data_IF_979512474867
#
_entry.id   IF_979512474867
#
_cell.length_a   1.000
_cell.length_b   1.000
_cell.length_c   1.000
_cell.angle_alpha   90.00
_cell.angle_beta   90.00
_cell.angle_gamma   90.00
#
_symmetry.space_group_name_H-M   'P 1'
#
loop_
_entity.id
_entity.type
_entity.pdbx_description
1 polymer ?
#
# COMPACT_ATOMS: atom_id res chain seq x y z
N UNK A 1 17.61 -5.57 14.18
CA UNK A 1 16.84 -5.92 12.58
C UNK A 1 15.18 -5.73 13.06
N UNK A 2 14.85 -5.70 14.34
CA UNK A 2 14.00 -5.11 14.33
C UNK A 2 13.77 -3.61 14.33
N UNK A 3 14.45 -2.59 14.78
CA UNK A 3 14.53 -0.91 15.16
C UNK A 3 14.38 -0.83 13.77
N UNK A 4 14.88 -1.46 12.47
CA UNK A 4 15.13 -0.91 10.91
C UNK A 4 13.85 -1.33 10.31
N UNK A 5 13.23 -2.31 10.75
CA UNK A 5 12.05 -2.94 10.25
C UNK A 5 10.64 -1.93 10.62
N UNK A 6 10.89 -1.59 11.77
CA UNK A 6 10.04 -0.77 12.28
C UNK A 6 10.20 0.59 11.70
N UNK A 7 11.18 1.21 11.76
CA UNK A 7 11.30 2.72 10.80
C UNK A 7 11.03 2.43 9.61
N UNK A 8 11.07 1.35 8.89
CA UNK A 8 11.29 0.68 7.69
C UNK A 8 9.32 0.98 7.65
N UNK A 9 8.37 0.03 8.50
CA UNK A 9 7.14 0.27 8.17
C UNK A 9 6.48 1.81 8.53
N UNK A 10 7.26 2.87 9.05
CA UNK A 10 6.94 4.19 9.80
C UNK A 10 7.34 5.21 8.50
N UNK A 11 7.77 4.57 7.86
CA UNK A 11 8.48 5.39 6.71
C UNK A 11 7.56 4.61 5.66
N UNK A 12 7.33 3.60 5.38
CA UNK A 12 5.91 3.25 4.47
C UNK A 12 4.75 4.14 4.71
N UNK A 13 4.10 4.35 5.97
CA UNK A 13 3.00 4.74 6.57
C UNK A 13 3.15 6.75 5.92
N UNK A 14 4.28 7.19 6.46
CA UNK A 14 5.09 8.55 5.90
C UNK A 14 4.59 8.21 4.50
N UNK A 15 5.26 7.42 3.30
CA UNK A 15 4.57 7.34 2.42
C UNK A 15 4.03 7.38 1.75
N UNK A 16 2.74 6.89 2.39
CA UNK A 16 1.39 6.60 1.97
C UNK A 16 0.29 7.91 2.01
N UNK A 17 0.89 8.92 3.40
CA UNK A 17 0.27 9.88 4.15
C UNK A 17 0.79 10.87 2.98
N UNK A 18 1.88 10.95 2.66
CA UNK A 18 2.50 11.83 1.72
C UNK A 18 1.95 11.91 -0.20
N UNK A 19 1.93 10.61 -0.48
CA UNK A 19 1.32 10.30 -1.53
C UNK A 19 -0.11 10.33 -1.84
N UNK A 20 -0.38 10.36 -0.73
CA UNK A 20 -2.35 10.61 -0.64
C UNK A 20 -2.71 12.17 -0.64
N UNK A 21 -1.59 12.81 0.04
CA UNK A 21 -1.76 14.26 -0.12
C UNK A 21 -1.24 15.06 -1.04
N UNK A 22 -0.45 14.30 -2.27
CA UNK A 22 0.26 14.70 -3.18
C UNK A 22 -1.04 14.35 -4.48
N UNK A 23 -1.38 13.31 -4.74
CA UNK A 23 -2.39 12.56 -5.65
C UNK A 23 -3.04 14.19 -6.38
N UNK A 24 -3.61 14.58 -5.56
CA UNK A 24 -4.74 15.11 -5.90
C UNK A 24 -4.28 16.26 -7.09
N UNK A 25 -2.80 16.77 -6.57
CA UNK A 25 -1.98 17.86 -7.09
C UNK A 25 -1.28 17.65 -8.28
N UNK A 26 -0.88 16.57 -8.28
CA UNK A 26 -0.08 15.58 -9.18
C UNK A 26 -1.29 14.78 -10.16
N UNK A 27 -1.98 14.38 -10.50
CA UNK A 27 -2.93 13.62 -10.98
C UNK A 27 -2.69 14.05 -12.74
N UNK A 28 -2.73 15.20 -12.56
CA UNK A 28 -2.68 15.78 -14.23
C UNK A 28 -0.80 15.95 -14.53
N UNK A 29 -0.29 15.58 -13.95
CA UNK A 29 1.53 15.75 -13.96
C UNK A 29 1.66 14.80 -15.42
N UNK A 30 2.68 15.54 -16.51
CA UNK A 30 2.98 14.70 -17.42
C UNK A 30 3.57 13.72 -17.26
N UNK A 31 4.31 13.74 -15.92
CA UNK A 31 5.37 12.71 -15.59
C UNK A 31 3.85 11.47 -15.91
N UNK A 32 3.01 11.13 -15.34
CA UNK A 32 2.06 10.49 -15.29
C UNK A 32 1.10 10.26 -16.81
N UNK A 33 1.68 10.70 -17.98
CA UNK A 33 1.15 10.94 -18.99
C UNK A 33 0.92 9.41 -19.45
N UNK A 34 1.79 8.90 -19.65
CA UNK A 34 1.99 7.21 -20.26
C UNK A 34 1.32 5.83 -19.11
N UNK A 35 1.17 6.47 -17.96
CA UNK A 35 0.36 5.93 -16.81
C UNK A 35 -1.26 6.19 -17.02
N UNK A 36 -1.45 7.08 -17.67
CA UNK A 36 -3.01 7.42 -18.00
C UNK A 36 -2.96 6.53 -19.32
N UNK A 37 -2.09 6.79 -20.27
CA UNK A 37 -2.02 5.96 -21.53
C UNK A 37 -2.13 4.78 -21.59
N UNK A 38 -1.69 4.18 -20.55
CA UNK A 38 -1.33 2.52 -20.27
C UNK A 38 -2.91 2.40 -19.91
N UNK A 39 -3.64 3.10 -19.48
CA UNK A 39 -5.01 2.80 -18.45
C UNK A 39 -6.38 2.97 -19.63
N UNK A 40 -6.04 4.08 -20.16
CA UNK A 40 -6.93 4.06 -21.75
C UNK A 40 -6.42 2.98 -22.36
N UNK A 41 -5.64 2.81 -23.07
CA UNK A 41 -5.43 1.41 -23.98
C UNK A 41 -5.82 0.05 -23.36
N UNK A 42 -5.49 0.08 -22.49
CA UNK A 42 -6.29 -1.14 -21.74
C UNK A 42 -7.61 -0.96 -21.43
N UNK A 43 -8.86 -0.04 -21.37
CA UNK A 43 -10.29 -0.29 -21.77
C UNK A 43 -10.50 0.13 -22.32
N UNK A 44 -9.92 1.24 -23.53
CA UNK A 44 -10.42 1.34 -24.35
C UNK A 44 -9.92 1.58 -26.02
N UNK A 45 -8.72 0.58 -26.05
CA UNK A 45 -7.68 0.50 -26.94
C UNK A 45 -7.25 1.69 -27.77
N UNK A 46 -6.75 1.83 -28.52
CA UNK A 46 -6.68 3.06 -29.50
C UNK A 46 -7.74 4.66 -29.70
N UNK A 47 -8.62 3.92 -29.50
CA UNK A 47 -9.77 4.98 -29.25
C UNK A 47 -10.59 5.87 -28.41
N UNK A 48 -9.63 6.15 -27.22
CA UNK A 48 -10.18 6.50 -25.92
C UNK A 48 -10.98 7.64 -25.93
N UNK A 49 -12.27 7.55 -25.34
CA UNK A 49 -12.62 8.99 -25.52
C UNK A 49 -11.79 10.06 -24.69
N UNK A 50 -12.14 11.27 -24.97
CA UNK A 50 -11.33 12.24 -24.54
C UNK A 50 -12.85 12.27 -22.78
N UNK A 51 -13.18 12.23 -22.32
CA UNK A 51 -13.61 11.97 -20.96
C UNK A 51 -13.27 10.73 -19.97
N UNK A 52 -12.40 9.73 -20.82
CA UNK A 52 -11.78 9.01 -20.58
C UNK A 52 -10.36 9.54 -19.10
N UNK A 53 -10.05 10.37 -19.60
CA UNK A 53 -8.37 10.98 -19.13
C UNK A 53 -9.17 11.41 -18.28
N UNK A 54 -10.04 12.58 -18.26
CA UNK A 54 -10.66 13.90 -17.26
C UNK A 54 -11.26 12.53 -16.19
N UNK A 55 -12.20 11.65 -15.78
CA UNK A 55 -12.53 10.53 -15.49
C UNK A 55 -11.36 9.69 -14.61
N UNK A 56 -10.44 9.43 -14.92
CA UNK A 56 -8.87 9.05 -14.35
C UNK A 56 -8.15 9.94 -13.36
N UNK A 57 -7.98 11.14 -14.17
CA UNK A 57 -7.58 12.49 -13.33
C UNK A 57 -8.43 12.53 -11.78
N UNK A 58 -9.74 13.01 -11.91
CA UNK A 58 -10.84 12.67 -10.94
C UNK A 58 -10.61 11.57 -10.06
N UNK A 59 -10.56 10.37 -10.15
CA UNK A 59 -10.51 8.97 -9.55
C UNK A 59 -9.28 9.09 -8.91
N UNK A 60 -7.86 9.45 -9.31
CA UNK A 60 -6.62 9.67 -9.13
C UNK A 60 -6.73 10.37 -8.00
N UNK A 61 -7.28 11.39 -8.13
CA UNK A 61 -7.13 12.84 -7.11
C UNK A 61 -8.02 12.27 -5.97
N UNK A 62 -9.26 11.54 -6.07
CA UNK A 62 -10.41 11.32 -4.93
C UNK A 62 -9.76 10.06 -4.29
N UNK A 63 -8.77 9.20 -4.71
CA UNK A 63 -8.00 8.20 -4.11
C UNK A 63 -7.40 8.21 -3.52
N UNK A 64 -6.59 9.91 -3.16
CA UNK A 64 -5.83 10.39 -2.21
C UNK A 64 -5.78 10.11 -1.10
N UNK A 65 -7.63 10.62 -0.96
CA UNK A 65 -8.17 10.61 -0.12
C UNK A 65 -8.10 9.24 1.29
N UNK A 66 -8.37 8.01 0.34
CA UNK A 66 -8.14 6.65 0.63
C UNK A 66 -7.00 6.31 0.76
N UNK A 67 -6.12 6.87 0.06
CA UNK A 67 -4.53 6.07 0.43
C UNK A 67 -4.11 6.90 1.94
N UNK A 68 -4.87 8.31 2.24
CA UNK A 68 -4.34 8.98 3.85
C UNK A 68 -4.83 8.04 4.88
N UNK A 69 -6.21 7.55 4.53
CA UNK A 69 -7.09 6.91 5.67
C UNK A 69 -6.22 5.26 5.53
N UNK A 70 -6.05 4.99 4.71
CA UNK A 70 -5.15 3.35 4.96
C UNK A 70 -3.90 3.78 5.74
N UNK A 71 -3.42 4.76 5.36
CA UNK A 71 -1.69 5.20 6.38
C UNK A 71 -2.06 5.38 7.81
N UNK A 72 -3.38 5.92 8.10
CA UNK A 72 -3.34 5.80 9.44
C UNK A 72 -4.36 4.86 9.94
N UNK A 73 -5.14 3.80 9.07
CA UNK A 73 -4.69 2.77 9.53
C UNK A 73 -3.65 1.67 9.60
N UNK A 74 -2.86 1.65 8.79
CA UNK A 74 -1.66 1.47 9.02
C UNK A 74 -0.77 1.93 9.78
N UNK A 75 -0.68 2.92 10.68
CA UNK A 75 0.13 3.57 11.33
C UNK A 75 -0.25 3.01 12.81
N UNK A 76 -1.32 3.27 13.07
CA UNK A 76 -2.00 2.43 14.88
C UNK A 76 -1.70 1.22 14.77
N UNK A 77 -1.30 -0.14 13.71
CA UNK A 77 -0.83 -1.39 14.56
C UNK A 77 0.63 -1.11 14.48
N UNK A 78 0.88 -0.28 14.07
CA UNK A 78 2.74 0.10 13.72
C UNK A 78 3.18 0.66 15.01
N UNK A 79 2.71 1.42 15.64
CA UNK A 79 1.86 2.14 16.81
C UNK A 79 2.50 1.20 17.90
N UNK A 80 1.14 0.55 18.19
CA UNK A 80 0.95 -0.57 19.10
C UNK A 80 1.88 -1.63 18.98
N UNK A 81 2.53 -2.01 17.93
CA UNK A 81 3.40 -3.38 17.92
C UNK A 81 4.59 -2.68 18.29
N UNK A 82 5.49 -1.67 17.63
CA UNK A 82 6.54 -0.70 18.11
C UNK A 82 6.19 -0.60 19.44
N UNK A 83 5.16 -0.03 20.65
CA UNK A 83 5.23 -0.13 21.81
C UNK A 83 5.29 -1.33 22.48
N UNK A 84 4.48 -1.61 22.60
CA UNK A 84 3.75 -3.18 23.17
C UNK A 84 4.42 -4.23 22.83
N UNK A 85 5.65 -4.48 21.70
CA UNK A 85 5.68 -5.92 20.99
C UNK A 85 4.41 -6.92 21.15
N UNK A 86 3.78 -6.29 20.59
CA UNK A 86 2.87 -6.75 20.52
C UNK A 86 2.19 -7.56 19.33
N UNK A 87 3.03 -9.24 19.02
CA UNK A 87 2.54 -9.85 18.05
C UNK A 87 1.86 -9.99 16.90
N UNK A 88 0.11 -9.78 17.73
CA UNK A 88 -1.17 -9.29 17.11
C UNK A 88 -1.10 -8.21 16.35
N UNK A 89 -0.30 -6.94 16.48
CA UNK A 89 -0.07 -5.68 15.84
C UNK A 89 0.40 -5.81 13.93
N UNK A 90 1.30 -6.84 14.65
CA UNK A 90 1.99 -7.14 12.94
C UNK A 90 1.13 -8.20 12.01
N UNK A 91 0.53 -8.77 12.90
CA UNK A 91 -0.83 -10.21 11.95
C UNK A 91 -1.84 -9.21 11.94
N UNK A 92 -2.63 -8.35 12.29
CA UNK A 92 -3.40 -7.12 12.13
C UNK A 92 -3.22 -6.51 10.69
N UNK A 93 -1.71 -5.94 10.57
CA UNK A 93 -1.47 -4.82 9.38
C UNK A 93 -1.43 -6.11 8.30
N UNK A 94 -0.85 -7.61 8.48
CA UNK A 94 -0.41 -8.05 7.53
C UNK A 94 -1.48 -8.68 6.92
N UNK A 95 -2.91 -8.83 7.97
CA UNK A 95 -3.64 -9.57 7.90
C UNK A 95 -4.90 -8.22 6.56
N UNK A 96 -4.88 -7.12 6.58
CA UNK A 96 -5.48 -5.80 5.95
C UNK A 96 -4.72 -5.93 4.44
N UNK A 97 -3.10 -6.39 4.21
CA UNK A 97 -2.63 -6.23 2.94
C UNK A 97 -2.86 -7.59 2.15
N UNK A 98 -3.01 -8.73 3.20
CA UNK A 98 -3.15 -10.06 2.23
C UNK A 98 -4.74 -10.32 1.49
N UNK A 99 -5.58 -9.36 2.88
CA UNK A 99 -6.72 -9.64 1.80
C UNK A 99 -6.54 -8.25 0.75
N UNK A 100 -6.54 -6.97 1.12
CA UNK A 100 -6.15 -5.75 -0.02
C UNK A 100 -5.79 -6.23 -1.61
N UNK A 101 -4.54 -6.78 -1.34
CA UNK A 101 -3.50 -7.01 -2.60
C UNK A 101 -3.96 -7.61 -3.64
N UNK A 102 -4.43 -9.00 -2.93
CA UNK A 102 -5.07 -10.14 -4.31
C UNK A 102 -5.94 -9.58 -5.03
N UNK A 103 -7.21 -8.98 -4.44
CA UNK A 103 -8.00 -8.22 -4.95
C UNK A 103 -7.67 -7.14 -6.16
N UNK A 104 -7.03 -6.44 -5.74
CA UNK A 104 -5.88 -5.20 -6.64
C UNK A 104 -5.78 -5.85 -7.37
N UNK A 105 -5.06 -6.31 -7.53
CA UNK A 105 -4.11 -7.53 -8.44
C UNK A 105 -4.64 -8.35 -9.12
N UNK A 106 -6.14 -8.92 -8.76
CA UNK A 106 -6.60 -9.96 -9.77
C UNK A 106 -8.00 -8.60 -10.42
N UNK A 107 -8.41 -7.76 -10.40
CA UNK A 107 -9.09 -6.90 -11.34
C UNK A 107 -8.00 -6.01 -11.84
N UNK A 108 -6.81 -5.75 -11.86
CA UNK A 108 -5.72 -5.49 -12.62
C UNK A 108 -5.41 -6.25 -13.54
N UNK A 109 -5.38 -7.36 -13.35
CA UNK A 109 -4.90 -8.24 -14.24
C UNK A 109 -6.38 -9.04 -15.35
N UNK A 110 -7.59 -8.77 -15.24
CA UNK A 110 -8.72 -8.98 -16.20
C UNK A 110 -8.71 -7.60 -16.88
N UNK A 111 -8.47 -6.40 -15.92
CA UNK A 111 -8.02 -5.71 -16.85
C UNK A 111 -6.76 -5.22 -17.72
N UNK A 112 -5.73 -6.32 -17.97
CA UNK A 112 -4.66 -5.78 -18.65
C UNK A 112 -3.77 -4.63 -17.47
N UNK A 113 -3.87 -4.83 -16.87
CA UNK A 113 -3.19 -3.23 -16.33
C UNK A 113 -2.17 -3.76 -15.24
N UNK A 114 -1.34 -4.12 -16.23
CA UNK A 114 0.21 -4.42 -15.52
C UNK A 114 0.96 -3.00 -13.96
N UNK A 115 0.81 -2.16 -15.07
CA UNK A 115 1.36 -1.11 -14.06
C UNK A 115 0.90 -1.24 -12.58
N UNK A 116 -0.34 -1.61 -12.09
CA UNK A 116 -1.12 -2.02 -10.91
C UNK A 116 -0.46 -3.05 -10.37
N UNK A 117 -0.54 -3.75 -10.93
CA UNK A 117 -0.02 -5.64 -10.27
C UNK A 117 1.50 -4.86 -10.42
N UNK A 118 2.42 -4.38 -10.71
CA UNK A 118 3.89 -3.80 -10.52
C UNK A 118 3.80 -3.09 -9.45
N UNK A 119 2.96 -2.29 -9.10
CA UNK A 119 2.94 -1.72 -7.62
C UNK A 119 2.40 -2.18 -6.77
N UNK A 120 1.18 -3.12 -6.50
CA UNK A 120 0.62 -3.95 -5.90
C UNK A 120 1.75 -4.96 -5.17
N UNK A 121 2.63 -5.68 -6.11
CA UNK A 121 3.29 -6.97 -6.00
C UNK A 121 4.43 -5.98 -5.03
N UNK A 122 4.94 -5.07 -5.76
CA UNK A 122 6.44 -4.21 -5.27
C UNK A 122 6.31 -3.55 -3.31
N UNK A 123 4.45 -3.19 -3.07
CA UNK A 123 4.36 -2.94 -2.44
C UNK A 123 4.02 -4.15 -1.01
N UNK A 124 3.82 -5.38 -0.96
CA UNK A 124 3.23 -6.64 -0.85
C UNK A 124 4.72 -6.74 0.01
N UNK A 125 5.68 -7.08 -1.29
CA UNK A 125 7.53 -7.42 -1.02
C UNK A 125 8.22 -6.05 -0.02
N UNK A 126 7.91 -5.22 -0.44
CA UNK A 126 8.32 -4.31 0.83
C UNK A 126 7.69 -4.25 1.91
N UNK A 127 6.18 -4.86 2.54
CA UNK A 127 5.70 -4.59 3.60
C UNK A 127 5.60 -6.21 4.31
N UNK A 128 5.47 -7.17 3.34
CA UNK A 128 5.61 -8.58 4.00
C UNK A 128 6.81 -9.27 4.88
N UNK A 129 8.06 -8.97 4.32
CA UNK A 129 8.95 -9.25 4.85
C UNK A 129 9.07 -8.40 6.78
N UNK A 130 9.28 -7.31 6.67
CA UNK A 130 9.38 -6.96 7.84
C UNK A 130 8.34 -7.18 8.97
N UNK A 131 7.28 -7.23 8.45
CA UNK A 131 6.06 -8.04 9.21
C UNK A 131 5.95 -9.29 9.75
N UNK A 132 6.47 -10.24 9.06
CA UNK A 132 6.92 -11.65 9.52
C UNK A 132 7.76 -11.97 9.75
N UNK A 133 9.08 -11.00 10.29
CA UNK A 133 10.02 -11.23 11.05
C UNK A 133 9.65 -10.69 12.81
N UNK A 134 9.19 -9.41 12.53
CA UNK A 134 8.47 -8.80 13.85
C UNK A 134 7.56 -9.31 14.39
N UNK A 135 6.68 -10.40 14.19
CA UNK A 135 5.58 -11.46 13.98
C UNK A 135 7.09 -11.93 14.84
N UNK A 136 7.54 -12.71 14.55
CA UNK A 136 8.31 -13.84 14.94
C UNK A 136 9.21 -13.73 15.80
N UNK A 137 9.70 -12.49 15.58
CA UNK A 137 10.79 -12.22 16.72
C UNK A 137 10.09 -11.58 18.13
N UNK A 138 8.80 -11.25 17.91
CA UNK A 138 8.59 -9.87 19.26
C UNK A 138 7.29 -11.81 20.00
N UNK A 139 7.48 -12.68 19.19
CA UNK A 139 6.31 -13.49 19.73
C UNK A 139 7.72 -14.56 20.80
N UNK A 140 8.87 -14.89 20.15
CA UNK A 140 10.03 -15.37 20.73
C UNK A 140 10.29 -14.65 22.38
N UNK A 141 10.25 -13.26 22.28
CA UNK A 141 10.68 -12.25 23.40
C UNK A 141 9.33 -12.50 24.63
N UNK A 142 8.71 -12.67 23.92
CA UNK A 142 7.14 -12.70 25.24
C UNK A 142 7.21 -14.24 25.59
N UNK A 143 7.55 -14.78 24.91
CA UNK A 143 7.59 -16.53 25.58
C UNK A 143 8.46 -16.67 26.83
N UNK A 144 10.03 -15.57 26.45
CA UNK A 144 10.84 -15.49 27.33
C UNK A 144 10.79 -15.10 28.46
N UNK A 145 9.80 -14.22 28.37
CA UNK A 145 9.25 -13.45 29.61
C UNK A 145 7.81 -14.21 30.96
N UNK A 146 7.41 -14.86 30.32
CA UNK A 146 6.39 -15.79 30.69
C UNK A 146 7.09 -16.89 31.48
N UNK A 147 8.59 -17.47 30.89
CA UNK A 147 9.00 -18.28 31.65
C UNK A 147 10.26 -18.53 32.80
N UNK A 148 10.78 -16.93 32.56
CA UNK A 148 11.76 -16.23 33.81
C UNK A 148 11.11 -15.90 34.85
#
# INVERSE_FOLDING_TARGET
>A
MRTWSIRWLYAAVALHLLVGLLLPRVAAHPLLDGYHAGIEAAFYGPAAPPAARSHQLWWMALFGATVQAAAVWMGAPVWLGARGRLPFAWVALGAGLVLWAPQDIAVSLQAGCWSHVWLDTLALVAMLPPLVYLFVHDRRDNKHEVTA
#
